data_IF_329810965532
#
_entry.id   IF_329810965532
#
_cell.length_a   1.000
_cell.length_b   1.000
_cell.length_c   1.000
_cell.angle_alpha   90.00
_cell.angle_beta   90.00
_cell.angle_gamma   90.00
#
_symmetry.space_group_name_H-M   'P 1'
#
loop_
_entity.id
_entity.type
_entity.pdbx_description
1 polymer ?
#
# COMPACT_ATOMS: atom_id res chain seq x y z
N UNK A 1 -43.06 8.33 8.93
CA UNK A 1 -42.35 9.67 8.49
C UNK A 1 -40.85 9.72 9.24
N UNK A 2 -41.23 9.18 10.95
CA UNK A 2 -40.32 9.73 11.81
C UNK A 2 -38.99 8.89 11.61
N UNK A 3 -39.35 7.28 11.71
CA UNK A 3 -38.31 6.04 11.83
C UNK A 3 -37.42 6.49 10.29
N UNK A 4 -37.99 7.02 9.39
CA UNK A 4 -36.71 6.68 8.05
C UNK A 4 -35.99 8.43 8.40
N UNK A 5 -36.06 9.35 8.88
CA UNK A 5 -35.50 10.02 9.11
C UNK A 5 -34.21 9.79 10.40
N UNK A 6 -34.90 8.71 11.32
CA UNK A 6 -33.60 8.07 12.08
C UNK A 6 -32.63 6.97 11.56
N UNK A 7 -33.43 6.10 10.54
CA UNK A 7 -32.53 5.47 9.60
C UNK A 7 -31.57 5.69 8.52
N UNK A 8 -31.53 7.25 7.95
CA UNK A 8 -30.65 7.72 7.26
C UNK A 8 -29.97 8.45 8.00
N UNK A 9 -30.30 9.20 9.44
CA UNK A 9 -28.97 9.94 10.00
C UNK A 9 -28.34 8.46 11.12
N UNK A 10 -28.59 7.49 10.99
CA UNK A 10 -27.95 6.55 11.96
C UNK A 10 -27.34 5.49 10.63
N UNK A 11 -27.17 5.72 9.14
CA UNK A 11 -26.66 5.36 8.09
C UNK A 11 -25.57 5.99 8.13
N UNK A 12 -25.55 7.54 7.99
CA UNK A 12 -24.71 8.77 7.90
C UNK A 12 -23.57 8.65 8.67
N UNK A 13 -23.83 8.52 10.32
CA UNK A 13 -23.09 8.35 11.51
C UNK A 13 -22.56 6.88 11.04
N UNK A 14 -22.86 6.10 10.87
CA UNK A 14 -22.19 4.92 10.68
C UNK A 14 -21.26 4.61 9.18
N UNK A 15 -21.15 5.55 8.43
CA UNK A 15 -20.85 5.54 6.84
C UNK A 15 -19.64 6.52 7.51
N UNK A 16 -19.66 7.60 7.72
CA UNK A 16 -18.56 8.53 8.76
C UNK A 16 -17.34 7.92 9.74
N UNK A 17 -18.21 6.79 10.72
CA UNK A 17 -17.25 6.23 11.53
C UNK A 17 -16.23 5.39 11.21
N UNK A 18 -17.35 4.72 9.80
CA UNK A 18 -16.04 3.39 9.46
C UNK A 18 -14.98 4.27 8.32
N UNK A 19 -15.67 5.25 7.36
CA UNK A 19 -14.50 6.07 6.73
C UNK A 19 -13.05 6.42 8.01
N UNK A 20 -13.79 7.02 9.57
CA UNK A 20 -12.42 7.58 10.01
C UNK A 20 -11.54 6.58 10.60
N UNK A 21 -12.08 5.47 10.62
CA UNK A 21 -11.81 4.11 10.80
C UNK A 21 -10.64 3.33 10.30
N UNK A 22 -11.23 3.10 8.85
CA UNK A 22 -10.38 2.83 8.21
C UNK A 22 -9.40 3.80 7.44
N UNK A 23 -9.25 4.85 7.50
CA UNK A 23 -8.10 5.70 8.30
C UNK A 23 -7.30 5.61 8.50
N UNK A 24 -7.87 5.58 9.93
CA UNK A 24 -6.83 4.92 10.78
C UNK A 24 -6.31 3.99 10.97
N UNK A 25 -7.09 3.09 10.62
CA UNK A 25 -6.70 1.62 10.43
C UNK A 25 -5.33 1.87 8.95
N UNK A 26 -5.45 2.39 7.95
CA UNK A 26 -4.48 2.63 7.15
C UNK A 26 -3.35 3.13 7.58
N UNK A 27 -3.65 4.45 8.34
CA UNK A 27 -2.20 5.32 8.46
C UNK A 27 -1.38 4.29 9.58
N UNK A 28 -2.27 3.52 10.71
CA UNK A 28 -1.07 3.14 11.45
C UNK A 28 -0.88 1.28 11.16
N UNK A 29 -1.65 0.80 11.11
CA UNK A 29 -1.89 -0.73 10.75
C UNK A 29 -1.01 -1.53 9.64
N UNK A 30 -1.84 -0.29 8.20
CA UNK A 30 -1.46 -0.47 6.81
C UNK A 30 0.17 -0.07 6.70
N UNK A 31 0.70 0.72 7.51
CA UNK A 31 1.50 1.57 7.40
C UNK A 31 2.04 2.45 6.30
N UNK A 32 0.56 3.06 6.16
CA UNK A 32 0.50 4.33 4.99
C UNK A 32 1.66 5.50 5.68
N UNK A 33 1.15 5.88 7.20
CA UNK A 33 2.05 6.78 7.62
C UNK A 33 3.34 6.61 7.28
N UNK A 34 4.33 5.80 6.90
CA UNK A 34 5.60 5.18 7.02
C UNK A 34 6.38 5.39 5.38
N UNK A 35 5.00 5.78 4.67
CA UNK A 35 5.41 6.28 3.21
C UNK A 35 6.02 7.62 2.53
N UNK A 36 7.21 7.66 2.05
CA UNK A 36 7.15 8.76 1.69
C UNK A 36 6.77 8.73 0.29
N UNK A 37 5.67 9.36 -0.33
CA UNK A 37 5.56 9.37 -2.04
C UNK A 37 6.49 10.54 -2.80
N UNK A 38 7.19 10.00 -4.18
CA UNK A 38 7.99 11.01 -4.44
C UNK A 38 7.25 11.36 -5.73
N UNK A 39 6.31 10.34 -6.06
CA UNK A 39 5.35 11.01 -7.49
C UNK A 39 4.04 10.22 -7.21
N UNK A 40 3.39 10.83 -8.07
CA UNK A 40 1.84 10.32 -7.98
C UNK A 40 1.30 9.03 -8.32
N UNK A 41 2.40 8.86 -9.73
CA UNK A 41 2.03 7.08 -10.40
C UNK A 41 2.19 6.14 -8.94
N UNK A 42 3.11 6.48 -8.02
CA UNK A 42 4.24 5.71 -6.54
C UNK A 42 3.14 5.74 -5.84
N UNK A 43 2.44 7.35 -5.88
CA UNK A 43 0.85 7.52 -4.45
C UNK A 43 -0.02 6.56 -5.10
N UNK A 44 -0.36 6.44 -6.09
CA UNK A 44 -1.80 5.49 -7.03
C UNK A 44 -1.41 4.15 -6.46
N UNK A 45 -0.24 3.79 -6.87
CA UNK A 45 0.12 2.27 -6.63
C UNK A 45 0.16 2.18 -5.51
N UNK A 46 0.40 2.69 -4.66
CA UNK A 46 0.19 2.68 -3.07
C UNK A 46 -0.74 2.48 -2.65
N UNK A 47 -1.83 3.36 -2.95
CA UNK A 47 -3.39 3.67 -3.20
C UNK A 47 -4.06 2.30 -3.24
N UNK A 48 -3.83 2.04 -4.19
CA UNK A 48 -4.11 0.98 -4.78
C UNK A 48 -4.31 -0.24 -4.06
N UNK A 49 -2.58 -0.73 -3.76
CA UNK A 49 -2.85 -1.57 -2.68
C UNK A 49 -3.30 -1.69 -1.17
N UNK A 50 -3.29 -0.35 -0.50
CA UNK A 50 -4.32 0.44 0.38
C UNK A 50 -5.48 -0.39 0.16
N UNK A 51 -5.96 0.10 -0.70
CA UNK A 51 -7.62 -0.65 -0.60
C UNK A 51 -7.65 -2.00 -0.89
N UNK A 52 -6.65 -2.70 -1.52
CA UNK A 52 -6.72 -4.34 -1.81
C UNK A 52 -6.51 -4.84 -0.33
N UNK A 53 -5.48 -4.18 0.27
CA UNK A 53 -5.61 -4.63 1.66
C UNK A 53 -6.53 -4.49 2.88
N UNK A 54 -7.06 -3.26 2.86
CA UNK A 54 -8.12 -2.85 3.20
C UNK A 54 -9.64 -4.24 2.82
N UNK A 55 -9.49 -4.44 1.48
CA UNK A 55 -10.82 -5.02 1.24
C UNK A 55 -10.29 -6.45 1.74
N UNK A 56 -9.32 -7.49 1.98
CA UNK A 56 -8.68 -8.29 2.38
C UNK A 56 -9.59 -8.46 4.11
N UNK A 57 -8.48 -7.68 4.70
CA UNK A 57 -9.13 -7.23 6.14
C UNK A 57 -10.71 -7.56 6.69
N UNK A 58 -11.42 -6.36 5.41
CA UNK A 58 -12.51 -7.31 5.43
C UNK A 58 -13.29 -7.96 5.54
N UNK A 59 -13.06 -9.02 4.71
CA UNK A 59 -13.15 -9.97 4.07
C UNK A 59 -12.87 -10.86 4.87
N UNK A 60 -11.56 -11.35 5.78
CA UNK A 60 -11.51 -12.05 6.43
C UNK A 60 -12.31 -11.83 8.34
N UNK A 61 -12.48 -10.37 8.21
CA UNK A 61 -13.06 -10.24 9.52
C UNK A 61 -14.49 -10.27 9.26
N UNK A 62 -15.45 -10.62 8.32
CA UNK A 62 -16.53 -11.36 7.88
C UNK A 62 -16.82 -12.78 7.73
N UNK A 63 -15.93 -13.60 7.27
CA UNK A 63 -15.69 -14.83 7.24
C UNK A 63 -15.09 -15.42 9.23
N UNK A 64 -14.40 -14.50 9.70
CA UNK A 64 -14.12 -14.60 10.96
C UNK A 64 -15.39 -14.53 11.92
N UNK A 65 -15.92 -13.94 11.87
CA UNK A 65 -17.42 -13.73 12.38
C UNK A 65 -18.72 -14.43 12.24
N UNK A 66 -18.66 -15.35 10.92
CA UNK A 66 -19.56 -16.21 10.55
C UNK A 66 -18.89 -17.12 10.74
N UNK A 67 -17.45 -17.70 10.88
CA UNK A 67 -17.09 -19.23 10.90
C UNK A 67 -17.20 -19.12 12.89
N UNK A 68 -16.54 -18.12 13.92
CA UNK A 68 -16.48 -18.20 15.05
C UNK A 68 -17.13 -17.79 15.81
N UNK A 69 -18.34 -18.15 15.53
CA UNK A 69 -19.57 -17.08 16.75
C UNK A 69 -18.98 -16.63 18.55
N UNK A 70 -18.97 -15.48 19.35
CA UNK A 70 -18.48 -15.49 20.63
C UNK A 70 -19.14 -16.15 21.41
N UNK A 71 -18.45 -16.60 22.15
CA UNK A 71 -18.29 -17.35 23.50
C UNK A 71 -19.24 -16.37 24.35
N UNK A 72 -20.54 -16.99 24.57
CA UNK A 72 -22.29 -16.12 25.45
C UNK A 72 -21.24 -16.28 26.99
N UNK A 73 -20.43 -17.02 27.21
CA UNK A 73 -19.96 -17.61 28.38
C UNK A 73 -18.43 -16.76 29.44
N UNK A 74 -17.97 -16.17 27.91
CA UNK A 74 -16.86 -15.26 28.06
C UNK A 74 -17.05 -13.66 28.51
N UNK A 75 -18.64 -13.27 28.50
CA UNK A 75 -19.50 -12.37 29.07
C UNK A 75 -19.57 -11.98 30.18
N UNK A 76 -20.02 -13.28 30.54
CA UNK A 76 -20.11 -13.17 32.29
C UNK A 76 -18.47 -13.27 32.90
N UNK A 77 -17.58 -14.16 32.15
CA UNK A 77 -16.19 -14.38 33.17
C UNK A 77 -15.44 -12.89 32.92
N UNK A 78 -16.01 -12.24 32.32
CA UNK A 78 -15.70 -10.73 31.76
C UNK A 78 -16.11 -9.83 31.83
N UNK A 79 -17.08 -9.83 32.77
CA UNK A 79 -18.33 -8.90 33.53
C UNK A 79 -18.29 -7.87 32.05
N UNK A 80 -18.58 -8.43 31.08
CA UNK A 80 -18.29 -7.06 29.13
C UNK A 80 -19.76 -7.43 29.08
N UNK A 81 -20.74 -5.99 28.63
CA UNK A 81 -21.56 -6.20 27.71
C UNK A 81 -21.03 -6.60 26.10
N UNK A 82 -19.64 -6.24 26.03
CA UNK A 82 -19.76 -7.08 24.62
C UNK A 82 -18.22 -7.41 24.09
N UNK A 83 -17.82 -8.81 23.70
CA UNK A 83 -16.88 -8.90 23.08
C UNK A 83 -16.41 -8.02 22.19
N UNK A 84 -14.82 -8.23 21.76
CA UNK A 84 -14.25 -6.99 20.84
C UNK A 84 -14.27 -8.43 19.69
N UNK A 85 -14.21 -7.74 18.89
CA UNK A 85 -14.38 -7.99 16.84
C UNK A 85 -12.68 -8.47 16.99
N UNK A 86 -12.61 -8.99 15.67
CA UNK A 86 -11.53 -9.41 15.30
C UNK A 86 -10.90 -7.49 14.89
N UNK A 87 -9.82 -7.40 14.80
CA UNK A 87 -9.42 -6.16 15.19
C UNK A 87 -8.04 -5.93 13.41
N UNK A 88 -8.28 -5.49 12.95
CA UNK A 88 -6.84 -5.05 11.57
C UNK A 88 -6.03 -5.78 12.14
N UNK A 89 -4.79 -5.02 13.60
CA UNK A 89 -3.72 -5.25 13.95
C UNK A 89 -3.89 -7.48 14.38
N UNK A 90 -4.97 -7.38 14.56
CA UNK A 90 -5.29 -9.71 14.19
C UNK A 90 -5.04 -9.76 13.50
N UNK A 91 -5.50 -9.16 12.49
CA UNK A 91 -5.48 -9.78 10.75
C UNK A 91 -4.11 -9.76 10.34
N UNK A 92 -3.40 -8.59 10.94
CA UNK A 92 -1.70 -8.34 10.33
C UNK A 92 -0.67 -9.38 11.20
N UNK A 93 -1.19 -9.71 12.22
CA UNK A 93 -0.34 -11.02 13.36
C UNK A 93 -0.61 -12.30 12.69
N UNK A 94 -1.96 -12.57 12.53
CA UNK A 94 -2.26 -13.95 11.59
C UNK A 94 -1.57 -13.97 10.10
N UNK A 95 -1.64 -12.84 9.58
CA UNK A 95 -0.95 -12.92 8.30
C UNK A 95 0.34 -13.33 8.27
N UNK A 96 1.24 -12.78 9.39
CA UNK A 96 2.30 -12.81 9.43
C UNK A 96 3.25 -14.50 10.20
N UNK A 97 1.99 -14.75 10.66
CA UNK A 97 1.98 -16.01 11.60
C UNK A 97 1.84 -17.08 9.95
N UNK A 98 0.90 -17.12 9.23
CA UNK A 98 0.63 -17.77 8.02
C UNK A 98 1.64 -16.99 6.41
N UNK A 99 2.31 -16.72 6.74
CA UNK A 99 3.41 -16.17 5.82
C UNK A 99 4.66 -15.57 6.58
N UNK A 100 5.47 -16.79 6.18
CA UNK A 100 7.28 -16.53 6.74
C UNK A 100 7.38 -15.54 6.23
N UNK A 101 7.61 -13.87 6.40
CA UNK A 101 8.41 -12.83 6.65
C UNK A 101 9.40 -12.97 6.29
N UNK A 102 10.24 -12.97 5.17
CA UNK A 102 11.77 -13.20 5.65
C UNK A 102 12.37 -11.93 6.42
N UNK A 103 13.14 -12.28 7.27
CA UNK A 103 13.54 -11.27 8.57
C UNK A 103 15.10 -11.53 7.69
N UNK A 104 15.61 -11.03 7.05
CA UNK A 104 16.94 -10.31 6.42
C UNK A 104 17.86 -9.94 8.00
N UNK A 105 19.00 -10.64 7.80
CA UNK A 105 20.08 -10.09 8.72
C UNK A 105 20.73 -8.48 8.30
N UNK A 106 21.17 -7.84 8.68
CA UNK A 106 22.03 -6.86 8.17
C UNK A 106 22.56 -6.54 7.31
N UNK A 107 23.63 -8.42 7.60
CA UNK A 107 24.35 -8.60 6.35
C UNK A 107 23.66 -8.60 4.90
N UNK A 108 22.97 -10.03 5.26
CA UNK A 108 21.35 -10.09 3.78
C UNK A 108 21.07 -9.08 3.47
N UNK A 109 20.42 -8.03 4.15
CA UNK A 109 20.24 -6.20 3.52
C UNK A 109 21.21 -5.93 2.57
N UNK A 110 22.38 -5.58 3.48
CA UNK A 110 23.25 -5.03 2.60
C UNK A 110 23.95 -5.63 1.09
N UNK A 111 23.58 -7.06 1.30
CA UNK A 111 23.84 -8.06 -0.11
C UNK A 111 22.63 -7.60 -0.85
N UNK A 112 21.63 -7.78 -0.52
CA UNK A 112 20.43 -7.24 -1.50
C UNK A 112 20.57 -6.14 -1.68
N UNK A 113 20.85 -5.03 -0.68
CA UNK A 113 21.21 -3.26 -1.14
C UNK A 113 22.46 -3.64 -2.50
N UNK A 114 23.49 -3.93 -2.30
CA UNK A 114 24.76 -4.11 -3.22
C UNK A 114 24.33 -4.45 -4.94
N UNK A 115 23.32 -5.72 -4.57
CA UNK A 115 22.68 -6.61 -5.87
C UNK A 115 21.85 -5.35 -7.00
N UNK A 116 21.12 -4.80 -6.02
CA UNK A 116 19.85 -4.00 -6.83
C UNK A 116 21.01 -2.47 -7.30
N UNK A 117 21.68 -2.43 -6.46
CA UNK A 117 22.59 -0.87 -7.18
C UNK A 117 23.39 -1.80 -8.29
N UNK A 118 23.83 -3.19 -8.41
CA UNK A 118 24.72 -3.43 -9.76
C UNK A 118 23.71 -3.40 -10.58
N UNK A 119 22.71 -3.88 -10.27
CA UNK A 119 21.36 -4.04 -11.30
C UNK A 119 21.04 -3.03 -11.85
N UNK A 120 20.92 -1.85 -11.18
CA UNK A 120 20.60 -0.66 -11.18
C UNK A 120 21.54 -0.19 -12.71
N UNK A 121 22.38 -0.32 -12.17
CA UNK A 121 23.94 0.10 -12.32
C UNK A 121 24.12 -0.75 -13.91
N UNK A 122 24.11 -1.95 -14.16
CA UNK A 122 23.83 -2.84 -15.31
C UNK A 122 22.58 -1.79 -16.29
N UNK A 123 21.55 -1.65 -15.51
CA UNK A 123 20.74 -0.99 -16.62
C UNK A 123 20.46 -0.06 -17.10
N UNK A 124 21.24 1.01 -16.90
CA UNK A 124 21.47 2.31 -16.79
C UNK A 124 22.79 2.27 -18.34
N UNK A 125 23.39 1.42 -17.94
CA UNK A 125 24.79 1.40 -18.49
C UNK A 125 24.52 1.03 -20.15
N UNK A 126 23.32 0.61 -20.78
CA UNK A 126 22.83 0.56 -22.19
C UNK A 126 22.21 1.89 -22.49
N UNK A 127 21.24 2.44 -21.92
CA UNK A 127 20.19 3.25 -21.36
C UNK A 127 21.36 4.92 -21.94
N UNK A 128 22.51 4.73 -21.32
CA UNK A 128 23.21 6.15 -21.29
C UNK A 128 24.20 6.30 -22.55
N UNK A 129 24.45 5.03 -22.87
CA UNK A 129 25.45 4.71 -24.42
C UNK A 129 24.29 5.34 -25.39
N UNK A 130 22.88 5.00 -25.48
CA UNK A 130 21.90 4.89 -26.59
C UNK A 130 21.62 6.81 -26.62
N UNK A 131 21.53 6.94 -25.01
CA UNK A 131 21.20 8.26 -25.04
C UNK A 131 22.49 9.18 -25.75
N UNK A 132 24.01 9.15 -25.33
CA UNK A 132 25.02 9.73 -26.04
C UNK A 132 25.10 9.61 -27.21
N UNK A 133 24.50 8.29 -28.37
CA UNK A 133 24.49 8.14 -29.45
C UNK A 133 23.36 8.80 -30.23
N UNK A 134 22.17 9.31 -29.54
CA UNK A 134 20.79 10.05 -30.25
C UNK A 134 21.64 11.44 -29.99
N UNK A 135 22.26 12.21 -28.88
CA UNK A 135 22.49 13.57 -28.77
C UNK A 135 23.92 13.66 -29.77
N UNK A 136 24.08 12.89 -30.33
CA UNK A 136 25.97 12.88 -31.08
C UNK A 136 25.00 12.67 -32.90
N UNK A 137 24.38 11.97 -32.86
CA UNK A 137 23.17 12.06 -34.50
C UNK A 137 22.47 13.84 -34.66
N UNK A 138 21.84 14.17 -33.05
CA UNK A 138 20.71 15.42 -33.17
C UNK A 138 22.05 16.33 -33.75
N UNK A 139 23.51 16.68 -32.65
CA UNK A 139 24.23 17.80 -32.87
C UNK A 139 25.05 17.24 -33.97
N UNK A 140 25.23 16.23 -35.12
CA UNK A 140 25.04 16.20 -36.38
C UNK A 140 24.24 17.03 -37.44
N UNK A 141 23.21 16.87 -37.24
CA UNK A 141 22.32 16.83 -37.84
C UNK A 141 22.20 18.77 -37.76
N UNK A 142 22.32 18.87 -36.85
CA UNK A 142 22.25 20.29 -36.71
C UNK A 142 23.56 21.54 -37.56
N UNK A 143 24.94 20.28 -36.98
CA UNK A 143 25.86 20.95 -37.75
C UNK A 143 25.53 20.88 -39.70
N UNK A 144 24.92 20.09 -39.92
CA UNK A 144 24.40 19.75 -41.34
C UNK A 144 23.10 21.01 -41.66
N UNK A 145 22.84 21.15 -41.38
CA UNK A 145 21.82 22.34 -40.79
C UNK A 145 22.33 23.88 -41.26
N UNK A 146 23.07 24.18 -40.27
CA UNK A 146 23.79 25.31 -40.55
C UNK A 146 24.87 25.54 -41.69
N UNK A 147 25.02 24.39 -42.30
CA UNK A 147 25.92 24.50 -43.46
C UNK A 147 25.14 24.81 -44.94
N UNK A 148 23.88 24.28 -44.75
CA UNK A 148 22.77 24.12 -46.03
C UNK A 148 22.27 25.70 -46.01
N UNK A 149 22.55 26.39 -44.96
CA UNK A 149 21.99 28.34 -45.15
C UNK A 149 22.66 28.77 -45.49
N UNK A 150 23.88 28.76 -45.99
CA UNK A 150 24.96 29.68 -46.53
C UNK A 150 24.85 29.61 -47.99
N UNK A 151 23.73 29.85 -49.28
CA UNK A 151 23.91 29.83 -50.24
C UNK A 151 22.69 30.69 -50.57
#
# INVERSE_FOLDING_TARGET
MPQRIVLEVMADESARYFIERSNQDSKSEIGWADFEVSNIVVGFTILAFTIMASWFVLETKLDWEQQFSRDPTLIEVYETDVLPKLSVANVRTLLQAAVPLRQLSPEQTIELVIEHLDNRTKSRKPRLKNAIQTINVTLSNYSLLAHDKGR
#
